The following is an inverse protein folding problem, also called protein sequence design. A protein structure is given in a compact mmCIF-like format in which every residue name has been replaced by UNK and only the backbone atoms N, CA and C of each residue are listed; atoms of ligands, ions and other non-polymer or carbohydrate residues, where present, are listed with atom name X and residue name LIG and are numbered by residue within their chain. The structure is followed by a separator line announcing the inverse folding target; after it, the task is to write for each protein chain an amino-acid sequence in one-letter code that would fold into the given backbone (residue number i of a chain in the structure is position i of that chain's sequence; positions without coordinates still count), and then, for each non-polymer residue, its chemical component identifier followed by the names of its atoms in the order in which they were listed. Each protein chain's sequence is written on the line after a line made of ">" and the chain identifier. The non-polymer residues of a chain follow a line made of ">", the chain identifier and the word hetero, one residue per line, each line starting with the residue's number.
data_IF_198689337116
#
_entry.id   IF_198689337116
#
_cell.length_a   1.000
_cell.length_b   1.000
_cell.length_c   1.000
_cell.angle_alpha   90.00
_cell.angle_beta   90.00
_cell.angle_gamma   90.00
#
_symmetry.space_group_name_H-M   'P 1'
#
loop_
_entity.id
_entity.type
_entity.pdbx_description
1 polymer ?
#
# COMPACT_ATOMS: atom_id res chain seq x y z
N UNK A 1 22.19 21.55 -1.74
CA UNK A 1 22.70 20.22 -2.49
C UNK A 1 21.17 19.27 -2.94
N UNK A 2 21.11 19.14 -3.73
CA UNK A 2 19.59 18.14 -4.45
C UNK A 2 19.78 16.86 -3.98
N UNK A 3 18.84 16.52 -3.22
CA UNK A 3 18.32 15.24 -3.22
C UNK A 3 17.72 14.52 -4.31
N UNK A 4 18.02 13.50 -4.97
CA UNK A 4 17.02 12.60 -5.50
C UNK A 4 16.04 12.42 -5.02
N UNK A 5 14.90 12.53 -5.49
CA UNK A 5 13.39 12.04 -5.39
C UNK A 5 13.24 10.75 -6.37
N UNK A 6 12.81 9.72 -4.97
CA UNK A 6 12.08 8.65 -6.47
C UNK A 6 10.75 8.53 -5.56
N UNK A 7 10.13 7.85 -6.57
CA UNK A 7 8.30 7.85 -6.83
C UNK A 7 8.23 6.26 -6.15
N UNK A 8 7.41 6.27 -5.18
CA UNK A 8 6.90 4.90 -4.78
C UNK A 8 5.17 5.21 -4.90
N UNK A 9 5.13 3.73 -5.50
CA UNK A 9 3.75 3.14 -5.05
C UNK A 9 3.59 1.97 -4.60
N UNK A 10 2.42 2.19 -3.56
CA UNK A 10 2.45 0.98 -2.37
C UNK A 10 0.34 0.70 -2.58
N UNK A 11 0.75 -0.83 -2.34
CA UNK A 11 -0.69 -1.48 -2.35
C UNK A 11 -0.76 -1.76 -0.64
N UNK A 12 -2.05 -1.40 -0.13
CA UNK A 12 -2.08 -1.52 1.21
C UNK A 12 -3.91 -2.34 1.08
N UNK A 13 -3.90 -3.64 2.51
CA UNK A 13 -4.49 -4.25 2.19
C UNK A 13 -5.10 -4.97 3.55
N UNK A 14 -6.26 -5.38 4.41
CA UNK A 14 -6.64 -5.59 5.21
C UNK A 14 -8.16 -6.80 5.35
N UNK A 15 -7.88 -7.77 6.13
CA UNK A 15 -8.79 -8.09 6.26
C UNK A 15 -9.66 -8.43 7.69
N UNK A 16 -9.07 -7.81 8.70
CA UNK A 16 -9.46 -7.97 10.01
C UNK A 16 -9.11 -7.00 10.24
N UNK A 17 -10.75 -6.32 11.08
CA UNK A 17 -10.77 -4.89 11.78
C UNK A 17 -10.38 -3.90 10.26
N UNK A 18 -10.92 -4.23 8.91
CA UNK A 18 -10.34 -3.81 8.04
C UNK A 18 -10.01 -2.32 8.19
N UNK A 19 -11.11 -1.51 7.98
CA UNK A 19 -11.76 -0.59 7.95
C UNK A 19 -11.01 0.67 9.23
N UNK A 20 -10.65 0.05 10.50
CA UNK A 20 -9.59 0.69 11.34
C UNK A 20 -8.21 0.16 11.11
N UNK A 21 -8.02 -0.82 10.73
CA UNK A 21 -6.45 -0.95 10.29
C UNK A 21 -5.98 -0.05 9.20
N UNK A 22 -6.58 -0.05 7.99
CA UNK A 22 -6.73 0.85 6.75
C UNK A 22 -6.11 1.91 7.55
N UNK A 23 -7.21 2.45 8.19
CA UNK A 23 -6.67 3.82 8.60
C UNK A 23 -6.05 4.04 9.26
N UNK A 24 -5.31 3.45 9.60
CA UNK A 24 -4.16 3.57 11.26
C UNK A 24 -3.02 3.26 10.74
N UNK A 25 -2.91 2.49 9.31
CA UNK A 25 -2.11 2.75 8.24
C UNK A 25 -1.51 3.65 7.65
N UNK A 26 -2.88 4.00 6.90
CA UNK A 26 -2.47 5.53 6.18
C UNK A 26 -1.87 6.48 7.39
N UNK A 27 -2.67 6.59 8.36
CA UNK A 27 -1.72 7.60 9.88
C UNK A 27 -0.29 6.86 10.13
N UNK A 28 0.06 6.00 9.93
CA UNK A 28 1.45 5.76 10.16
C UNK A 28 2.33 6.00 8.85
N UNK A 29 1.97 5.57 7.53
CA UNK A 29 2.11 6.26 6.47
C UNK A 29 2.67 7.87 6.11
N UNK A 30 1.19 8.91 6.53
CA UNK A 30 1.47 9.82 6.53
C UNK A 30 2.44 10.44 7.49
N UNK A 31 2.82 9.73 8.78
CA UNK A 31 4.11 10.30 9.43
C UNK A 31 5.31 10.04 8.69
N UNK A 32 5.38 9.15 7.92
CA UNK A 32 6.54 8.43 7.12
C UNK A 32 6.89 9.29 6.07
N UNK A 33 5.84 9.40 5.51
CA UNK A 33 5.68 10.14 3.71
C UNK A 33 4.26 11.43 4.22
N UNK A 34 4.92 12.97 4.61
CA UNK A 34 3.67 13.41 4.67
C UNK A 34 3.11 13.88 3.55
N UNK A 35 3.22 13.59 2.14
CA UNK A 35 2.89 14.10 1.00
C UNK A 35 2.45 12.77 0.02
N UNK A 36 2.40 11.88 1.04
CA UNK A 36 1.77 10.98 0.35
C UNK A 36 0.09 11.06 0.07
N UNK A 37 -0.76 10.42 -0.79
CA UNK A 37 -1.59 10.70 -1.66
C UNK A 37 -2.29 9.36 -1.43
N UNK A 38 -3.63 8.79 -1.00
CA UNK A 38 -4.28 8.05 -0.79
C UNK A 38 -5.50 7.68 -2.04
N UNK A 39 -5.68 6.63 -2.55
CA UNK A 39 -6.66 6.20 -3.47
C UNK A 39 -7.83 5.75 -2.74
N UNK A 40 -9.42 5.77 -3.25
CA UNK A 40 -9.97 5.25 -2.31
C UNK A 40 -9.78 3.97 -1.75
N UNK A 41 -10.80 3.68 -0.93
CA UNK A 41 -10.77 1.95 -0.51
C UNK A 41 -11.98 1.46 -1.13
N UNK A 42 -11.41 -0.06 -1.43
CA UNK A 42 -12.19 -1.04 -2.42
C UNK A 42 -12.31 -2.19 -1.39
N UNK A 43 -13.48 -2.51 -1.70
CA UNK A 43 -13.86 -4.21 -0.89
C UNK A 43 -13.55 -5.05 -1.90
N UNK A 44 -12.80 -5.82 -2.07
CA UNK A 44 -12.46 -6.69 -2.59
C UNK A 44 -12.65 -8.82 -2.15
N UNK A 45 -12.85 -9.25 -3.02
CA UNK A 45 -12.76 -10.93 -2.36
C UNK A 45 -11.45 -11.27 -2.17
N UNK A 46 -11.27 -12.06 -1.26
CA UNK A 46 -9.77 -12.70 -1.10
C UNK A 46 -9.77 -13.80 -2.24
N UNK A 47 -8.25 -13.65 -2.47
CA UNK A 47 -7.71 -14.62 -3.45
C UNK A 47 -6.36 -15.72 -3.53
N UNK A 48 -7.24 -17.02 -3.58
CA UNK A 48 -6.07 -17.88 -3.15
C UNK A 48 -6.20 -18.01 -2.36
N UNK A 49 -6.89 -17.77 -0.76
CA UNK A 49 -7.21 -17.85 0.17
C UNK A 49 -8.44 -17.79 0.91
N UNK A 50 -8.86 -18.97 1.88
CA UNK A 50 -10.39 -18.88 2.52
C UNK A 50 -10.53 -17.88 3.65
N UNK A 51 -11.06 -16.65 3.57
CA UNK A 51 -11.11 -15.81 4.14
C UNK A 51 -11.91 -14.34 4.01
N UNK A 52 -12.50 -13.72 4.77
CA UNK A 52 -13.16 -12.98 4.76
C UNK A 52 -12.55 -11.52 3.53
N UNK A 53 -13.41 -10.59 2.72
CA UNK A 53 -13.02 -9.84 2.03
C UNK A 53 -12.10 -8.73 2.19
N UNK A 54 -11.10 -8.77 1.52
CA UNK A 54 -10.27 -7.30 1.72
C UNK A 54 -10.79 -6.21 1.60
N UNK A 55 -10.04 -5.20 2.20
CA UNK A 55 -10.53 -3.59 2.38
C UNK A 55 -8.92 -3.23 1.49
N UNK A 56 -8.98 -2.70 0.40
CA UNK A 56 -7.84 -2.75 0.04
C UNK A 56 -7.91 -0.82 -0.84
N UNK A 57 -6.50 -0.28 -0.55
CA UNK A 57 -6.40 0.91 -1.37
C UNK A 57 -4.68 1.12 -1.72
N UNK A 58 -4.48 2.16 -2.83
CA UNK A 58 -3.59 2.58 -3.08
C UNK A 58 -2.92 3.63 -2.56
N UNK A 59 -1.52 4.09 -2.51
CA UNK A 59 -1.13 4.94 -2.09
C UNK A 59 0.11 5.57 -2.94
N UNK A 60 0.65 6.81 -3.63
CA UNK A 60 1.73 6.88 -3.93
C UNK A 60 1.98 8.43 -2.97
N UNK A 61 3.66 8.54 -3.42
CA UNK A 61 4.28 9.57 -3.17
C UNK A 61 6.10 9.86 -3.52
N UNK A 62 6.38 10.91 -3.61
CA UNK A 62 8.44 11.35 -3.91
C UNK A 62 8.70 11.19 -2.23
N UNK A 63 9.28 10.44 -2.50
CA UNK A 63 10.55 10.85 -1.05
C UNK A 63 11.57 10.41 -1.81
N UNK A 64 13.32 10.31 -0.77
CA UNK A 64 14.18 10.68 -0.98
C UNK A 64 15.05 9.62 -1.06
N UNK A 65 14.14 8.67 0.08
CA UNK A 65 14.55 7.56 0.98
C UNK A 65 15.27 6.25 -0.22
N UNK A 66 16.09 5.78 0.01
CA UNK A 66 16.39 4.33 -0.95
C UNK A 66 15.12 3.66 -0.79
N UNK A 67 15.74 2.15 -1.54
CA UNK A 67 14.61 1.31 -1.65
C UNK A 67 14.67 0.90 -0.18
N UNK A 68 15.41 -0.09 0.22
CA UNK A 68 15.75 -0.82 1.13
C UNK A 68 15.08 0.23 2.28
N UNK A 69 15.34 1.34 2.42
CA UNK A 69 14.95 2.38 3.88
C UNK A 69 13.08 2.49 3.80
N UNK A 70 12.81 2.00 2.38
CA UNK A 70 11.06 2.07 2.11
C UNK A 70 10.86 0.91 2.48
N UNK A 71 11.21 0.00 1.81
CA UNK A 71 10.69 -1.52 2.45
C UNK A 71 10.93 -1.60 4.17
N UNK A 72 12.11 -1.29 5.03
CA UNK A 72 12.01 -1.19 5.91
C UNK A 72 10.68 -0.26 6.99
N UNK A 73 10.35 0.84 6.34
CA UNK A 73 9.30 1.58 7.12
C UNK A 73 8.02 0.74 6.69
N UNK A 74 8.39 0.60 5.62
CA UNK A 74 6.67 -0.57 5.64
C UNK A 74 6.78 -2.08 6.40
N UNK A 75 7.36 -2.77 6.96
CA UNK A 75 7.61 -3.65 7.61
C UNK A 75 7.50 -3.20 8.95
N UNK A 76 8.40 -2.16 9.14
CA UNK A 76 7.96 -1.80 10.80
C UNK A 76 6.62 -1.01 10.86
N UNK A 77 6.51 -0.48 10.20
CA UNK A 77 4.63 -0.99 10.04
C UNK A 77 3.48 -1.91 10.55
N UNK A 78 3.72 -2.58 9.64
CA UNK A 78 3.24 -4.13 9.74
C UNK A 78 3.36 -4.65 11.06
N UNK A 79 5.00 -4.44 11.60
CA UNK A 79 4.99 -4.72 12.74
C UNK A 79 4.35 -4.36 13.65
N UNK A 80 4.28 -2.95 14.10
CA UNK A 80 3.89 -2.34 14.81
C UNK A 80 2.54 -2.18 15.14
N UNK A 81 2.06 -2.67 13.95
CA UNK A 81 0.66 -2.38 13.91
C UNK A 81 -0.29 -4.45 14.12
N UNK A 82 1.17 -4.95 14.57
CA UNK A 82 0.97 -6.61 14.69
C UNK A 82 0.59 -7.59 13.85
N UNK A 83 0.76 -7.36 12.77
CA UNK A 83 0.77 -8.41 11.59
C UNK A 83 1.67 -9.22 11.55
N UNK A 84 1.40 -11.02 11.78
CA UNK A 84 1.97 -11.66 11.90
C UNK A 84 2.05 -12.53 10.95
N UNK A 85 3.32 -13.64 10.64
CA UNK A 85 3.58 -14.57 9.18
C UNK A 85 2.09 -15.47 10.07
N UNK A 86 2.20 -16.16 11.13
CA UNK A 86 1.41 -17.26 11.35
C UNK A 86 -0.56 -16.97 11.20
N UNK A 87 -0.57 -15.44 11.78
CA UNK A 87 -2.16 -15.26 11.39
C UNK A 87 -2.30 -15.61 9.93
N UNK A 88 -1.41 -14.71 8.89
CA UNK A 88 -1.57 -15.22 7.51
C UNK A 88 -2.01 -15.92 6.77
N UNK A 89 -0.78 -17.08 7.58
CA UNK A 89 -1.19 -18.55 7.42
C UNK A 89 -2.55 -18.99 7.57
N UNK A 90 -3.42 -18.92 8.54
CA UNK A 90 -4.57 -18.64 8.33
C UNK A 90 -5.82 -17.99 7.96
N UNK A 91 -5.23 -17.32 6.76
CA UNK A 91 -5.68 -16.07 6.14
C UNK A 91 -6.37 -14.47 7.16
N UNK A 92 -5.42 -14.68 7.99
CA UNK A 92 -5.47 -13.05 9.13
C UNK A 92 -4.64 -12.19 8.52
N UNK A 93 -4.81 -10.87 7.81
CA UNK A 93 -3.95 -10.07 7.40
C UNK A 93 -4.69 -8.96 8.06
N UNK A 94 -3.81 -8.69 9.12
CA UNK A 94 -4.51 -7.33 10.01
C UNK A 94 -4.07 -6.01 8.55
N UNK A 95 -2.79 -6.02 8.43
CA UNK A 95 -2.35 -4.59 7.57
C UNK A 95 -1.14 -5.20 6.22
N UNK A 96 -1.14 -5.43 5.21
CA UNK A 96 0.17 -5.83 4.43
C UNK A 96 0.45 -4.66 3.68
N UNK A 97 1.07 -4.27 3.44
CA UNK A 97 1.61 -2.67 2.56
C UNK A 97 2.81 -3.39 1.64
N UNK A 98 2.64 -3.43 0.29
CA UNK A 98 3.53 -4.10 -0.74
C UNK A 98 4.01 -2.74 -1.40
N UNK A 99 5.33 -2.69 -1.46
CA UNK A 99 5.91 -1.43 -2.74
C UNK A 99 5.56 -2.40 -4.06
N UNK A 100 4.35 -1.42 -4.45
CA UNK A 100 4.33 -2.13 -6.63
C UNK A 100 5.31 -1.33 -7.04
N UNK A 101 5.58 -0.02 -6.93
CA UNK A 101 6.94 0.78 -8.00
C UNK A 101 7.62 1.43 -7.38
N UNK A 102 9.15 1.23 -7.30
CA UNK A 102 10.04 2.46 -6.92
C UNK A 102 10.44 2.76 -8.47
N UNK A 103 10.44 3.99 -8.20
CA UNK A 103 10.76 4.73 -9.93
C UNK A 103 10.28 4.27 -11.02
N UNK A 104 11.09 3.83 -11.70
CA UNK A 104 10.83 2.96 -12.94
C UNK A 104 10.34 1.31 -13.02
N UNK A 105 11.01 0.30 -11.66
CA UNK A 105 10.84 -0.69 -11.53
C UNK A 105 9.82 -1.01 -11.21
N UNK A 106 8.94 -1.81 -11.47
CA UNK A 106 7.65 -3.06 -11.03
C UNK A 106 7.81 -3.43 -9.95
N UNK A 107 7.52 -4.20 -8.94
CA UNK A 107 7.21 -5.31 -8.25
C UNK A 107 5.84 -5.94 -8.35
N UNK A 108 6.18 -6.87 -7.50
CA UNK A 108 4.52 -7.84 -7.65
C UNK A 108 3.62 -7.74 -8.90
N UNK A 109 4.34 -8.30 -9.85
CA UNK A 109 4.35 -8.24 -11.28
C UNK A 109 2.04 -8.73 -11.71
N UNK A 110 2.29 -9.83 -10.54
CA UNK A 110 0.98 -10.24 -10.79
C UNK A 110 -0.03 -9.50 -10.02
N UNK A 111 0.27 -8.86 -8.84
CA UNK A 111 -0.81 -7.37 -8.43
C UNK A 111 -1.60 -6.99 -9.73
N UNK A 112 -0.16 -6.18 -10.65
CA UNK A 112 -0.52 -5.26 -11.71
C UNK A 112 -1.88 -5.52 -12.09
N UNK A 113 -1.79 -7.10 -12.56
CA UNK A 113 -2.86 -7.39 -13.60
C UNK A 113 -4.32 -7.74 -13.10
N UNK A 114 -4.72 -6.56 -11.31
CA UNK A 114 -5.93 -7.23 -11.08
C UNK A 114 -6.55 -6.03 -11.40
N UNK A 115 -7.58 -6.07 -11.85
CA UNK A 115 -8.34 -4.75 -12.17
C UNK A 115 -8.73 -4.07 -11.09
N UNK A 116 -8.68 -4.04 -9.76
CA UNK A 116 -8.80 -3.39 -8.93
C UNK A 116 -7.72 -2.51 -8.92
N UNK A 117 -6.46 -2.80 -9.03
CA UNK A 117 -5.29 -2.46 -9.01
C UNK A 117 -5.17 -1.39 -10.10
N UNK A 118 -5.10 -1.75 -11.46
CA UNK A 118 -5.42 -1.05 -12.39
C UNK A 118 -6.52 0.32 -12.78
N UNK A 119 -7.74 0.08 -11.94
CA UNK A 119 -8.46 1.20 -11.50
C UNK A 119 -8.26 2.56 -10.80
N UNK A 120 -7.78 1.79 -9.61
CA UNK A 120 -7.09 2.40 -8.47
C UNK A 120 -6.20 3.58 -9.46
N UNK A 121 -4.86 2.85 -9.77
CA UNK A 121 -4.12 3.41 -10.43
C UNK A 121 -4.49 4.99 -11.31
N UNK A 122 -5.53 4.36 -12.42
CA UNK A 122 -6.56 5.71 -13.40
C UNK A 122 -6.42 6.44 -12.23
N UNK A 123 -7.23 5.90 -11.26
CA UNK A 123 -7.93 7.45 -10.36
C UNK A 123 -6.71 7.97 -9.57
N UNK A 124 -5.70 7.25 -9.01
CA UNK A 124 -4.64 8.16 -8.98
C UNK A 124 -4.15 9.05 -9.90
N UNK A 125 -3.67 8.55 -11.29
CA UNK A 125 -3.00 9.45 -12.09
C UNK A 125 -4.12 10.85 -12.37
N UNK A 126 -5.47 10.72 -12.71
CA UNK A 126 -6.27 11.77 -12.61
C UNK A 126 -6.61 12.64 -11.30
N UNK A 127 -6.49 12.56 -10.14
CA UNK A 127 -6.22 12.98 -9.21
C UNK A 127 -5.26 13.89 -9.04
N UNK A 128 -3.58 13.21 -9.40
CA UNK A 128 -2.70 14.26 -9.67
C UNK A 128 -2.55 14.93 -10.63
N UNK A 129 -3.18 14.82 -11.64
CA UNK A 129 -3.74 15.54 -12.96
C UNK A 129 -4.18 17.12 -12.97
N UNK A 130 -5.50 16.69 -12.05
CA UNK A 130 -6.12 17.61 -11.64
C UNK A 130 -5.91 18.70 -10.42
N UNK A 131 -4.90 18.39 -9.70
CA UNK A 131 -4.44 19.22 -8.08
C UNK A 131 -2.55 20.22 -9.38
N UNK A 132 -2.24 19.66 -10.31
CA UNK A 132 -1.38 20.33 -10.52
C UNK A 132 -1.84 21.31 -11.60
#
# INVERSE_FOLDING_TARGET
>A
MNQQMHYILLALGSNTLAQHNIELAKAYLTAAFPKIQFSRSLVTPAIGIVSPPFINCLAQTYCCEQMADVLATLKNIETTMGSMPEERRKGIVKIDIDLLQFDETRHKRDDWERDYIQLLIKELDYKQKTNT
#
